data_IF_313875233514
#
_entry.id   IF_313875233514
#
_cell.length_a   1.000
_cell.length_b   1.000
_cell.length_c   1.000
_cell.angle_alpha   90.00
_cell.angle_beta   90.00
_cell.angle_gamma   90.00
#
_symmetry.space_group_name_H-M   'P 1'
#
loop_
_entity.id
_entity.type
_entity.pdbx_description
1 polymer ?
#
# COMPACT_ATOMS: atom_id res chain seq x y z
N UNK A 1 -10.63 14.71 -22.13
CA UNK A 1 -12.45 13.82 -22.75
C UNK A 1 -13.18 13.90 -21.14
N UNK A 2 -14.30 13.25 -21.35
CA UNK A 2 -15.44 13.37 -20.18
C UNK A 2 -15.97 11.64 -20.26
N UNK A 3 -16.21 11.03 -19.31
CA UNK A 3 -17.22 9.84 -19.54
C UNK A 3 -17.43 10.05 -18.28
N UNK A 4 -18.96 9.06 -17.91
CA UNK A 4 -19.46 8.81 -16.99
C UNK A 4 -20.12 7.52 -17.33
N UNK A 5 -19.97 6.59 -16.10
CA UNK A 5 -20.29 5.56 -15.40
C UNK A 5 -20.66 5.49 -14.33
N UNK A 6 -22.09 4.12 -13.87
CA UNK A 6 -22.35 3.86 -13.03
C UNK A 6 -22.52 5.06 -11.45
N UNK A 7 -23.03 6.46 -12.42
CA UNK A 7 -23.12 7.50 -11.71
C UNK A 7 -21.97 8.33 -11.68
N UNK A 8 -21.13 7.80 -12.02
CA UNK A 8 -19.67 8.69 -11.24
C UNK A 8 -18.97 9.28 -12.73
N UNK A 9 -18.39 10.61 -12.71
CA UNK A 9 -18.01 10.93 -13.88
C UNK A 9 -16.37 11.05 -14.06
N UNK A 10 -15.53 11.10 -14.68
CA UNK A 10 -14.01 11.16 -15.02
C UNK A 10 -13.77 11.75 -15.62
N UNK A 11 -12.61 12.73 -15.70
CA UNK A 11 -11.92 13.38 -16.72
C UNK A 11 -11.25 12.52 -17.05
N UNK A 12 -10.49 12.26 -18.44
CA UNK A 12 -9.65 11.29 -19.00
C UNK A 12 -8.78 12.07 -20.37
N UNK A 13 -7.40 11.73 -20.75
CA UNK A 13 -6.93 11.73 -21.68
C UNK A 13 -6.01 11.00 -22.39
N UNK A 14 -6.31 11.09 -23.90
CA UNK A 14 -5.99 9.65 -24.38
C UNK A 14 -4.69 10.48 -25.50
N UNK A 15 -3.63 9.38 -25.21
CA UNK A 15 -1.96 9.94 -26.19
C UNK A 15 -1.90 8.66 -27.10
N UNK A 16 -1.60 8.96 -28.19
CA UNK A 16 -1.65 8.33 -29.28
C UNK A 16 -0.16 8.05 -29.30
N UNK A 17 0.32 6.73 -29.33
CA UNK A 17 2.04 6.81 -29.16
C UNK A 17 2.23 5.46 -30.59
N UNK A 18 3.82 5.17 -31.21
CA UNK A 18 3.97 4.47 -31.59
C UNK A 18 4.49 2.82 -30.47
N UNK A 19 3.36 2.30 -29.77
CA UNK A 19 3.77 1.45 -29.26
C UNK A 19 2.77 0.24 -29.81
N UNK A 20 2.52 -1.05 -29.01
CA UNK A 20 1.79 -2.30 -29.18
C UNK A 20 1.02 -2.58 -28.58
N UNK A 21 0.63 -1.91 -27.55
CA UNK A 21 -0.45 -2.46 -26.44
C UNK A 21 -0.64 -0.89 -25.63
N UNK A 22 -2.23 -1.14 -25.42
CA UNK A 22 -2.78 0.05 -24.39
C UNK A 22 -2.16 0.20 -22.99
N UNK A 23 -1.68 1.33 -22.56
CA UNK A 23 -1.81 1.86 -20.74
C UNK A 23 -2.89 2.49 -20.65
N UNK A 24 -3.22 2.28 -19.18
CA UNK A 24 -3.82 2.98 -18.88
C UNK A 24 -3.62 3.34 -17.42
N UNK A 25 -3.28 4.89 -16.67
CA UNK A 25 -2.65 4.95 -15.37
C UNK A 25 -3.32 5.94 -15.20
N UNK A 26 -3.55 6.16 -13.61
CA UNK A 26 -3.82 7.40 -12.46
C UNK A 26 -2.88 8.30 -12.17
N UNK A 27 -2.74 9.23 -12.71
CA UNK A 27 -1.64 10.45 -12.10
C UNK A 27 -1.38 10.41 -10.41
N UNK A 28 -0.65 11.19 -10.14
CA UNK A 28 -0.41 11.63 -8.45
C UNK A 28 -1.74 12.49 -8.85
N UNK A 29 -2.38 13.41 -9.23
CA UNK A 29 -3.70 13.87 -8.72
C UNK A 29 -4.75 13.78 -9.00
N UNK A 30 -4.73 12.43 -9.55
CA UNK A 30 -6.26 11.62 -9.83
C UNK A 30 -6.41 11.63 -11.33
N UNK A 31 -5.77 12.37 -11.90
CA UNK A 31 -6.58 12.36 -13.72
C UNK A 31 -5.59 11.28 -14.48
N UNK A 32 -6.83 10.56 -14.90
CA UNK A 32 -6.57 9.41 -15.99
C UNK A 32 -6.29 9.67 -17.32
N UNK A 33 -4.86 9.00 -17.37
CA UNK A 33 -4.54 8.52 -19.03
C UNK A 33 -4.50 7.71 -20.00
N UNK A 34 -5.08 7.76 -20.57
CA UNK A 34 -4.84 6.49 -21.86
C UNK A 34 -3.75 6.87 -22.89
N UNK A 35 -3.17 4.98 -22.85
CA UNK A 35 -1.96 5.33 -24.01
C UNK A 35 -2.47 4.64 -24.90
N UNK A 36 -2.61 4.75 -25.78
CA UNK A 36 -3.00 4.02 -27.20
C UNK A 36 -1.98 3.64 -28.33
N UNK A 37 -2.17 2.40 -28.88
CA UNK A 37 -1.45 2.46 -30.25
C UNK A 37 -2.36 3.48 -31.64
N UNK A 38 -1.35 3.80 -32.40
CA UNK A 38 -2.57 4.54 -33.46
C UNK A 38 -3.21 4.14 -34.19
N UNK A 39 -4.48 4.50 -34.33
CA UNK A 39 -5.49 3.70 -35.02
C UNK A 39 -6.35 2.89 -33.87
N UNK A 40 -6.11 3.13 -32.36
CA UNK A 40 -7.14 2.09 -31.69
C UNK A 40 -8.13 2.77 -31.73
N UNK A 41 -9.62 2.55 -32.17
CA UNK A 41 -10.51 3.17 -31.78
C UNK A 41 -11.34 3.82 -30.12
N UNK A 42 -11.77 4.98 -30.34
CA UNK A 42 -11.62 5.83 -28.88
C UNK A 42 -13.12 4.56 -28.44
N UNK A 43 -14.01 3.83 -28.95
CA UNK A 43 -15.01 3.23 -28.30
C UNK A 43 -14.40 2.12 -27.52
N UNK A 44 -13.24 1.77 -27.99
CA UNK A 44 -12.43 0.29 -27.69
C UNK A 44 -11.85 0.87 -26.21
N UNK A 45 -11.14 1.66 -26.42
CA UNK A 45 -10.92 2.88 -25.19
C UNK A 45 -11.67 3.03 -23.65
N UNK A 46 -12.71 3.47 -24.31
CA UNK A 46 -14.22 3.74 -23.62
C UNK A 46 -14.28 2.33 -22.86
N UNK A 47 -14.75 1.19 -23.29
CA UNK A 47 -15.00 -0.37 -22.94
C UNK A 47 -13.56 -0.59 -21.69
N UNK A 48 -12.49 -0.04 -22.06
CA UNK A 48 -11.45 -0.33 -21.69
C UNK A 48 -11.57 -0.16 -19.79
N UNK A 49 -11.74 1.55 -19.92
CA UNK A 49 -12.47 2.44 -18.90
C UNK A 49 -13.24 1.51 -18.05
N UNK A 50 -14.21 1.38 -18.54
CA UNK A 50 -15.59 0.58 -18.09
C UNK A 50 -15.59 -0.47 -17.25
N UNK A 51 -14.45 -1.47 -18.25
CA UNK A 51 -14.30 -2.32 -17.38
C UNK A 51 -13.16 -2.34 -16.42
N UNK A 52 -12.06 -1.28 -16.11
CA UNK A 52 -11.20 -1.05 -15.09
C UNK A 52 -12.12 0.17 -14.16
N UNK A 53 -12.97 0.35 -14.37
CA UNK A 53 -14.10 1.26 -13.57
C UNK A 53 -13.60 1.27 -12.13
N UNK A 54 -13.85 0.17 -11.10
CA UNK A 54 -13.78 0.27 -9.79
C UNK A 54 -12.55 0.35 -9.97
N UNK A 55 -11.12 0.06 -9.92
CA UNK A 55 -9.84 0.05 -9.89
C UNK A 55 -9.51 1.92 -9.99
N UNK A 56 -10.06 2.38 -11.33
CA UNK A 56 -10.05 3.75 -11.75
C UNK A 56 -10.48 4.40 -10.12
N UNK A 57 -11.70 4.52 -10.16
CA UNK A 57 -12.03 5.44 -8.66
C UNK A 57 -11.30 4.68 -7.18
N UNK A 58 -11.26 3.59 -6.88
CA UNK A 58 -10.36 3.18 -5.86
C UNK A 58 -9.22 3.70 -6.01
N UNK A 59 -8.33 4.39 -6.93
CA UNK A 59 -6.97 4.70 -7.40
C UNK A 59 -6.84 5.90 -7.24
N UNK A 60 -7.97 6.73 -7.47
CA UNK A 60 -8.35 8.58 -7.89
C UNK A 60 -8.70 8.50 -5.87
N UNK A 61 -9.15 7.96 -5.40
CA UNK A 61 -9.47 8.15 -4.42
C UNK A 61 -8.42 7.73 -2.98
N UNK A 62 -7.63 6.85 -3.50
CA UNK A 62 -6.54 6.73 -2.73
C UNK A 62 -5.20 8.10 -2.80
N UNK A 63 -5.24 8.49 -4.24
CA UNK A 63 -4.38 9.43 -4.28
C UNK A 63 -4.82 11.11 -3.93
N UNK A 64 -6.54 11.27 -3.78
CA UNK A 64 -6.79 12.18 -3.08
C UNK A 64 -6.87 12.22 -1.78
N UNK A 65 -6.52 11.19 -0.89
CA UNK A 65 -6.09 10.72 0.59
C UNK A 65 -4.79 10.96 0.86
N UNK A 66 -3.80 10.00 -0.17
CA UNK A 66 -2.31 10.48 0.00
C UNK A 66 -1.94 12.55 0.05
N UNK A 67 -3.08 12.64 -1.00
CA UNK A 67 -2.83 14.42 -1.43
C UNK A 67 -2.63 15.39 0.41
N UNK A 68 -3.56 14.41 1.33
CA UNK A 68 -3.85 15.14 2.60
C UNK A 68 -2.59 14.91 3.78
N UNK A 69 -1.53 14.43 2.80
CA UNK A 69 -0.44 14.03 3.64
C UNK A 69 -0.32 12.94 4.46
N UNK A 70 0.69 12.32 5.44
CA UNK A 70 0.51 11.61 6.39
C UNK A 70 -0.55 12.29 7.52
N UNK A 71 -2.06 11.51 7.53
CA UNK A 71 -2.62 11.46 8.47
C UNK A 71 -1.85 10.79 9.76
N UNK A 72 -1.98 11.81 11.12
CA UNK A 72 -2.11 11.26 12.40
C UNK A 72 -2.90 9.68 12.47
N UNK A 73 -2.15 9.12 13.05
CA UNK A 73 -2.84 8.13 13.59
C UNK A 73 -3.51 7.52 14.92
N UNK A 74 -4.72 7.76 15.48
CA UNK A 74 -5.49 7.60 16.50
C UNK A 74 -5.12 6.58 17.24
N UNK A 75 -4.77 5.24 16.41
CA UNK A 75 -4.78 3.95 16.66
C UNK A 75 -5.93 3.32 17.68
N UNK A 76 -7.01 3.66 17.02
CA UNK A 76 -8.27 3.36 16.94
C UNK A 76 -8.87 1.65 16.70
N UNK A 77 -9.87 1.05 17.88
CA UNK A 77 -10.66 -0.12 17.13
C UNK A 77 -10.44 -0.18 16.10
N UNK A 78 -10.13 -0.94 14.99
CA UNK A 78 -10.33 -1.53 13.70
C UNK A 78 -10.00 -0.28 12.43
N UNK A 79 -8.91 0.55 13.48
CA UNK A 79 -7.95 1.30 12.49
C UNK A 79 -7.17 0.45 11.11
N UNK A 80 -7.31 0.91 10.20
CA UNK A 80 -6.54 0.33 9.15
C UNK A 80 -5.00 0.26 8.84
N UNK A 81 -4.34 -0.30 9.07
CA UNK A 81 -2.59 -0.48 8.94
C UNK A 81 -1.92 -0.82 7.65
N UNK A 82 -1.00 -0.87 6.91
CA UNK A 82 -0.62 -1.05 5.51
C UNK A 82 0.40 -2.48 6.19
N UNK A 83 0.19 -3.71 5.37
CA UNK A 83 1.37 -4.89 5.43
C UNK A 83 1.59 -5.27 4.08
N UNK A 84 2.49 -5.02 3.46
CA UNK A 84 2.76 -5.58 1.96
C UNK A 84 1.65 -5.36 0.92
N UNK A 85 1.22 -3.75 1.34
CA UNK A 85 0.11 -3.18 0.20
C UNK A 85 -1.23 -3.79 0.56
N UNK A 86 -1.56 -4.16 1.89
CA UNK A 86 -2.96 -4.81 2.29
C UNK A 86 -3.62 -3.81 3.41
N UNK A 87 -4.55 -3.48 3.33
CA UNK A 87 -5.02 -2.57 4.70
C UNK A 87 -5.40 -3.98 5.76
N UNK A 88 -4.81 -3.65 6.93
CA UNK A 88 -5.09 -4.83 7.65
C UNK A 88 -6.40 -3.92 8.71
N UNK A 89 -7.06 -4.44 9.82
CA UNK A 89 -7.66 -3.50 11.09
C UNK A 89 -7.23 -3.96 11.94
N UNK A 90 -6.65 -3.17 13.13
CA UNK A 90 -5.92 -3.51 14.19
C UNK A 90 -6.97 -3.81 15.35
N UNK A 91 -6.86 -4.90 16.14
CA UNK A 91 -7.39 -5.34 17.14
C UNK A 91 -6.40 -4.75 18.73
N UNK A 92 -7.37 -4.11 19.78
CA UNK A 92 -5.96 -3.66 20.80
C UNK A 92 -6.77 -4.43 21.81
N UNK A 93 -5.64 -5.24 22.74
CA UNK A 93 -6.13 -5.56 24.02
C UNK A 93 -4.88 -5.88 24.83
N UNK A 94 -5.58 -4.89 26.26
CA UNK A 94 -4.67 -5.18 27.11
C UNK A 94 -4.86 -6.38 27.93
N UNK A 95 -3.20 -6.66 28.39
CA UNK A 95 -2.75 -7.79 29.03
C UNK A 95 -1.99 -7.43 29.45
N UNK A 96 -2.03 -6.76 31.24
CA UNK A 96 -1.08 -6.99 32.08
C UNK A 96 -0.36 -8.24 32.35
N UNK A 97 -0.26 -9.45 32.27
CA UNK A 97 0.03 -10.52 32.16
C UNK A 97 1.60 -10.93 31.03
N UNK A 98 1.72 -10.05 29.96
CA UNK A 98 2.28 -10.45 28.79
C UNK A 98 3.74 -9.82 29.26
N UNK A 99 4.87 -10.54 28.93
CA UNK A 99 5.83 -9.92 29.18
C UNK A 99 6.42 -8.83 28.41
N UNK A 100 5.93 -8.86 27.05
CA UNK A 100 6.49 -7.54 26.05
C UNK A 100 5.16 -7.74 25.19
N UNK A 101 4.84 -6.12 25.10
CA UNK A 101 4.05 -5.63 23.76
C UNK A 101 4.51 -5.99 22.94
N UNK A 102 3.41 -6.54 21.86
CA UNK A 102 3.66 -7.24 20.54
C UNK A 102 2.61 -6.73 19.73
N UNK A 103 2.41 -7.24 18.58
CA UNK A 103 1.70 -6.97 17.64
C UNK A 103 1.64 -8.45 16.19
N UNK A 104 0.60 -9.21 16.23
CA UNK A 104 0.49 -10.36 15.56
C UNK A 104 -1.04 -10.42 14.73
N UNK A 105 -0.32 -11.42 13.35
CA UNK A 105 -1.58 -11.45 13.01
C UNK A 105 -2.72 -12.47 13.56
N UNK A 106 -3.93 -12.02 13.27
CA UNK A 106 -4.69 -13.08 13.66
C UNK A 106 -5.61 -13.65 12.51
N UNK A 107 -5.87 -13.98 11.69
CA UNK A 107 -6.49 -13.96 10.44
C UNK A 107 -6.50 -12.81 9.69
N UNK A 108 -7.64 -11.84 9.71
CA UNK A 108 -7.71 -11.17 8.58
C UNK A 108 -7.49 -9.90 9.19
N UNK A 109 -6.89 -9.35 10.63
CA UNK A 109 -6.80 -8.47 11.49
C UNK A 109 -5.01 -8.66 11.91
N UNK A 110 -4.51 -7.00 12.58
CA UNK A 110 -3.63 -6.93 13.15
C UNK A 110 -3.49 -6.94 14.56
N UNK A 111 -3.26 -7.76 15.48
CA UNK A 111 -3.67 -7.81 16.88
C UNK A 111 -3.14 -7.01 17.62
N UNK A 112 -3.13 -6.06 18.41
CA UNK A 112 -1.86 -5.68 19.07
C UNK A 112 -2.14 -6.06 20.68
N UNK A 113 -0.99 -6.73 21.66
CA UNK A 113 -1.36 -6.93 22.95
C UNK A 113 -0.49 -5.74 23.42
N UNK A 114 -0.87 -5.26 24.52
CA UNK A 114 -0.20 -3.87 24.96
C UNK A 114 -0.29 -4.52 26.47
N UNK A 115 0.48 -4.40 27.20
CA UNK A 115 0.30 -4.14 29.01
C UNK A 115 -0.66 -2.92 29.63
N UNK A 116 -0.25 -1.67 29.27
CA UNK A 116 -1.32 -0.37 29.49
C UNK A 116 -1.80 -0.14 28.20
N UNK A 117 -2.95 0.59 27.93
CA UNK A 117 -3.71 1.19 26.70
C UNK A 117 -2.95 2.57 27.05
N UNK A 118 -1.95 2.82 26.07
CA UNK A 118 -1.29 3.92 25.76
C UNK A 118 -0.61 4.36 24.63
N UNK A 119 -0.75 5.01 23.20
CA UNK A 119 -0.65 4.88 22.19
C UNK A 119 1.09 4.43 21.82
N UNK A 120 1.54 5.49 23.03
CA UNK A 120 3.27 5.05 22.87
C UNK A 120 3.35 3.54 22.85
N UNK A 121 2.63 2.72 23.39
CA UNK A 121 3.02 1.40 23.38
C UNK A 121 2.26 0.30 21.97
N UNK A 122 1.38 1.07 21.63
CA UNK A 122 0.55 0.72 20.55
C UNK A 122 1.33 0.71 19.44
N UNK A 123 2.16 1.81 18.87
CA UNK A 123 3.10 2.21 18.45
C UNK A 123 4.47 2.00 18.27
N UNK A 124 4.61 1.22 19.64
CA UNK A 124 5.63 0.29 19.76
C UNK A 124 6.22 -1.05 19.23
N UNK A 125 4.88 -1.69 20.09
CA UNK A 125 4.08 -2.73 19.54
C UNK A 125 4.83 -3.14 18.18
N UNK A 126 3.07 -2.31 17.62
CA UNK A 126 3.92 -1.99 15.87
C UNK A 126 4.65 -2.21 15.55
N UNK A 127 5.69 -0.99 15.35
CA UNK A 127 6.94 -0.50 15.36
C UNK A 127 7.85 -1.87 15.37
N UNK A 128 7.90 -2.50 16.69
CA UNK A 128 8.36 -4.03 16.62
C UNK A 128 8.10 -5.17 15.41
N UNK A 129 6.56 -5.26 15.21
CA UNK A 129 5.92 -5.97 14.20
C UNK A 129 6.85 -5.84 12.86
N UNK A 130 6.62 -4.57 12.89
CA UNK A 130 7.06 -4.16 11.26
C UNK A 130 8.67 -4.01 10.79
N UNK A 131 9.21 -4.17 12.03
CA UNK A 131 10.74 -4.79 11.93
C UNK A 131 11.41 -5.69 12.04
N UNK A 132 10.26 -6.43 12.81
CA UNK A 132 10.81 -8.19 12.57
C UNK A 132 10.06 -9.02 11.42
N UNK A 133 9.10 -8.49 10.79
CA UNK A 133 8.46 -8.57 9.38
C UNK A 133 9.25 -8.41 8.38
N UNK A 134 10.01 -7.30 8.54
CA UNK A 134 10.92 -6.18 7.56
C UNK A 134 12.44 -7.68 7.32
N UNK A 135 12.76 -7.16 8.85
CA UNK A 135 14.05 -8.70 8.73
C UNK A 135 13.67 -9.60 8.45
N UNK A 136 12.76 -10.37 8.56
CA UNK A 136 12.51 -11.79 8.09
C UNK A 136 12.37 -11.92 6.44
N UNK A 137 11.95 -10.85 5.83
CA UNK A 137 11.66 -10.80 4.38
C UNK A 137 13.14 -10.88 3.59
N UNK A 138 13.46 -9.54 4.11
CA UNK A 138 14.98 -9.50 3.73
C UNK A 138 16.09 -10.31 3.69
N UNK A 139 16.05 -11.22 5.17
CA UNK A 139 17.13 -12.46 5.31
C UNK A 139 16.74 -13.56 4.08
N UNK A 140 15.04 -13.97 4.30
CA UNK A 140 14.94 -14.34 3.04
C UNK A 140 15.53 -13.82 1.72
N UNK A 141 15.05 -12.91 1.31
CA UNK A 141 15.68 -12.28 -0.02
C UNK A 141 17.38 -12.58 -0.47
N UNK A 142 18.23 -11.97 0.93
CA UNK A 142 19.41 -12.13 0.71
C UNK A 142 19.94 -13.65 0.79
N UNK A 143 19.16 -14.81 1.36
CA UNK A 143 19.53 -16.23 1.23
C UNK A 143 19.23 -16.45 -0.29
N UNK A 144 18.02 -16.05 -1.02
CA UNK A 144 17.87 -16.79 -2.45
C UNK A 144 18.70 -16.23 -3.00
N UNK A 145 19.16 -15.07 -3.15
CA UNK A 145 20.20 -14.50 -3.99
C UNK A 145 21.84 -14.65 -3.80
N UNK A 146 22.27 -15.16 -2.61
CA UNK A 146 23.91 -15.58 -2.28
C UNK A 146 24.03 -16.09 -3.00
N UNK A 147 23.77 -16.92 -3.84
CA UNK A 147 24.32 -17.60 -5.28
C UNK A 147 24.76 -16.65 -6.23
N UNK A 148 24.26 -15.16 -6.40
CA UNK A 148 24.87 -14.18 -7.37
C UNK A 148 26.16 -13.99 -6.89
N UNK A 149 26.56 -13.81 -5.51
CA UNK A 149 27.80 -12.65 -4.69
C UNK A 149 28.62 -13.86 -4.48
N UNK A 150 29.48 -13.87 -4.27
CA UNK A 150 30.62 -14.38 -4.22
C UNK A 150 31.08 -14.12 -2.39
N UNK A 151 30.64 -12.66 -2.00
CA UNK A 151 30.92 -12.35 -0.66
C UNK A 151 29.38 -12.65 0.35
N UNK A 152 29.42 -12.88 1.54
CA UNK A 152 28.75 -13.41 2.36
C UNK A 152 28.10 -11.94 3.12
N UNK A 153 26.95 -11.23 3.54
CA UNK A 153 27.03 -10.62 4.59
C UNK A 153 27.25 -10.67 6.07
N UNK A 154 28.15 -10.25 7.07
CA UNK A 154 28.35 -10.51 7.74
C UNK A 154 26.86 -10.21 8.96
N UNK A 155 26.31 -9.28 8.73
CA UNK A 155 25.12 -8.74 9.47
C UNK A 155 24.73 -8.24 8.64
N UNK A 156 22.94 -7.97 9.35
CA UNK A 156 21.63 -7.14 8.53
C UNK A 156 21.37 -6.40 9.74
N UNK A 157 21.48 -5.43 9.51
CA UNK A 157 20.99 -4.20 10.13
C UNK A 157 19.57 -3.60 9.35
N UNK A 158 18.51 -3.14 10.25
CA UNK A 158 17.24 -2.39 9.81
C UNK A 158 17.69 -1.05 10.82
N UNK A 159 17.66 0.10 9.94
CA UNK A 159 18.03 1.32 10.58
C UNK A 159 16.32 2.18 9.61
N UNK A 160 16.01 3.39 11.14
CA UNK A 160 15.11 4.27 10.34
C UNK A 160 15.85 5.15 9.53
N UNK A 161 15.10 5.59 8.75
CA UNK A 161 15.88 6.61 7.88
C UNK A 161 15.56 8.38 8.75
N UNK A 162 16.71 8.99 8.74
CA UNK A 162 16.70 10.49 9.72
C UNK A 162 16.55 11.35 8.53
N UNK A 163 15.65 11.06 7.42
CA UNK A 163 15.50 11.77 6.36
C UNK A 163 14.06 11.75 6.26
N UNK A 164 13.28 12.93 6.51
CA UNK A 164 11.70 12.93 6.65
C UNK A 164 11.15 13.98 6.18
#
# INVERSE_FOLDING_TARGET
MVHTYLGETINFHITYKKKKSVRLFVDSYGNVEVQAPKGTPVEYLVQLLEEKWDWIQTTRKEMAERAHGPQEKDYDQGEGFLYLGNTYPIQISQDASIEQDNAIFEGDKLHIYVKELKDEKIQQALKRFYYKQCKSLVEKSIKAHQSNFKTKPRSIRITDSSRT
#
